data_IF_259493403866
#
_entry.id   IF_259493403866
#
_cell.length_a   1.000
_cell.length_b   1.000
_cell.length_c   1.000
_cell.angle_alpha   90.00
_cell.angle_beta   90.00
_cell.angle_gamma   90.00
#
_symmetry.space_group_name_H-M   'P 1'
#
loop_
_entity.id
_entity.type
_entity.pdbx_description
1 polymer ?
#
# COMPACT_ATOMS: atom_id res chain seq x y z
N UNK A 1 24.19 -52.31 -38.96
CA UNK A 1 24.17 -51.20 -37.77
C UNK A 1 23.61 -50.05 -38.42
N UNK A 2 21.92 -50.13 -37.44
CA UNK A 2 21.07 -49.17 -37.68
C UNK A 2 21.15 -48.27 -36.19
N UNK A 3 21.62 -47.27 -36.78
CA UNK A 3 22.03 -46.13 -35.19
C UNK A 3 20.26 -45.74 -35.82
N UNK A 4 19.43 -45.73 -34.30
CA UNK A 4 18.38 -44.98 -34.15
C UNK A 4 18.55 -43.81 -33.49
N UNK A 5 18.52 -42.64 -34.05
CA UNK A 5 18.38 -41.35 -33.16
C UNK A 5 17.18 -40.93 -32.56
N UNK A 6 17.60 -40.71 -31.47
CA UNK A 6 16.19 -40.70 -30.42
C UNK A 6 15.93 -39.37 -30.31
N UNK A 7 15.07 -38.42 -31.03
CA UNK A 7 14.91 -36.85 -31.17
C UNK A 7 14.31 -36.64 -30.31
N UNK A 8 14.61 -36.45 -28.60
CA UNK A 8 13.91 -35.45 -27.44
C UNK A 8 13.36 -34.62 -27.94
N UNK A 9 12.30 -34.33 -27.99
CA UNK A 9 11.63 -33.04 -28.13
C UNK A 9 11.38 -32.43 -26.50
N UNK A 10 11.99 -31.49 -26.23
CA UNK A 10 11.81 -30.33 -25.79
C UNK A 10 10.61 -29.84 -25.80
N UNK A 11 9.53 -30.12 -25.36
CA UNK A 11 8.64 -29.35 -25.16
C UNK A 11 8.58 -28.45 -24.27
N UNK A 12 9.17 -26.90 -24.70
CA UNK A 12 9.20 -25.99 -23.55
C UNK A 12 7.97 -25.40 -23.57
N UNK A 13 7.39 -25.65 -22.04
CA UNK A 13 6.04 -25.29 -21.26
C UNK A 13 6.44 -23.85 -21.36
N UNK A 14 6.13 -23.00 -22.66
CA UNK A 14 5.84 -21.54 -22.95
C UNK A 14 5.00 -20.93 -21.52
N UNK A 15 4.68 -20.42 -20.80
CA UNK A 15 3.93 -20.37 -19.62
C UNK A 15 3.44 -18.65 -19.88
N UNK A 16 2.75 -18.81 -21.56
CA UNK A 16 2.17 -17.23 -21.95
C UNK A 16 1.28 -16.17 -20.74
N UNK A 17 2.40 -15.31 -20.08
CA UNK A 17 1.20 -14.65 -19.41
C UNK A 17 0.31 -13.82 -20.10
N UNK A 18 -0.52 -13.88 -19.56
CA UNK A 18 -2.15 -12.85 -20.19
C UNK A 18 -1.22 -11.86 -20.49
N UNK A 19 -1.51 -11.15 -21.81
CA UNK A 19 -1.25 -9.71 -22.30
C UNK A 19 -2.49 -8.72 -21.78
N UNK A 20 -1.62 -8.08 -21.87
CA UNK A 20 -2.44 -6.59 -21.21
C UNK A 20 -3.42 -6.08 -21.79
N UNK A 21 -4.79 -5.89 -21.75
CA UNK A 21 -5.81 -5.56 -22.71
C UNK A 21 -5.57 -4.52 -23.42
N UNK A 22 -5.69 -4.50 -24.39
CA UNK A 22 -5.60 -3.02 -25.14
C UNK A 22 -6.34 -1.70 -24.56
N UNK A 23 -5.70 -0.75 -24.73
CA UNK A 23 -6.22 0.73 -24.16
C UNK A 23 -7.18 0.71 -25.61
N UNK A 24 -8.45 0.93 -25.01
CA UNK A 24 -9.53 1.75 -25.66
C UNK A 24 -9.96 3.12 -26.20
N UNK A 25 -10.08 3.82 -27.27
CA UNK A 25 -10.51 4.94 -27.49
C UNK A 25 -11.16 5.32 -26.05
N UNK A 26 -11.30 6.46 -26.09
CA UNK A 26 -12.47 6.97 -25.21
C UNK A 26 -12.80 8.86 -25.25
N UNK A 27 -13.64 9.50 -25.48
CA UNK A 27 -14.04 10.66 -24.95
C UNK A 27 -13.72 11.03 -23.20
N UNK A 28 -12.88 11.99 -23.21
CA UNK A 28 -12.76 12.62 -21.79
C UNK A 28 -13.73 13.11 -21.12
N UNK A 29 -14.39 12.68 -19.87
CA UNK A 29 -15.43 13.38 -19.32
C UNK A 29 -15.45 14.21 -18.17
N UNK A 30 -13.62 14.07 -17.96
CA UNK A 30 -13.35 15.14 -16.65
C UNK A 30 -12.25 15.59 -17.52
N UNK A 31 -11.21 16.66 -17.32
CA UNK A 31 -10.27 17.21 -17.68
C UNK A 31 -8.89 17.23 -15.79
N UNK A 32 -7.69 17.32 -16.41
CA UNK A 32 -6.91 17.37 -15.36
C UNK A 32 -5.48 17.82 -16.10
N UNK A 33 -4.34 18.04 -15.53
CA UNK A 33 -3.75 18.83 -15.84
C UNK A 33 -2.48 18.52 -14.99
N UNK A 34 -1.13 18.48 -15.55
CA UNK A 34 0.01 17.95 -14.68
C UNK A 34 0.15 19.36 -14.16
N UNK A 35 0.75 19.49 -12.76
CA UNK A 35 1.47 20.54 -12.07
C UNK A 35 3.02 20.83 -11.90
N UNK A 36 3.02 19.91 -11.56
CA UNK A 36 4.36 19.65 -11.20
C UNK A 36 4.92 18.30 -11.74
N UNK A 37 6.46 18.12 -12.14
CA UNK A 37 6.97 16.66 -11.94
C UNK A 37 8.35 17.19 -11.24
N UNK A 38 8.63 15.94 -10.80
CA UNK A 38 10.10 15.85 -9.36
C UNK A 38 10.75 14.52 -9.85
N UNK A 39 11.81 14.24 -9.12
CA UNK A 39 12.63 13.11 -9.51
C UNK A 39 13.59 12.71 -8.16
N UNK A 40 13.26 11.46 -7.75
CA UNK A 40 14.10 11.22 -6.24
C UNK A 40 14.72 9.50 -7.16
N UNK A 41 15.64 9.13 -6.21
CA UNK A 41 16.24 7.78 -6.90
C UNK A 41 15.15 6.64 -7.00
N UNK A 42 15.38 5.84 -7.16
CA UNK A 42 14.43 4.31 -7.82
C UNK A 42 14.06 3.66 -6.80
N UNK A 43 12.66 3.38 -6.40
CA UNK A 43 12.35 2.55 -5.32
C UNK A 43 11.98 0.88 -5.67
N UNK A 44 12.73 0.44 -4.71
CA UNK A 44 12.57 -1.44 -5.73
C UNK A 44 12.18 -2.49 -4.46
N UNK A 45 10.97 -1.44 -3.67
CA UNK A 45 10.25 -2.25 -2.35
C UNK A 45 8.94 -1.41 -2.33
N UNK A 46 7.89 -2.32 -1.53
CA UNK A 46 6.42 -1.70 -1.42
C UNK A 46 6.68 -0.17 -1.32
N UNK A 47 6.20 0.85 -2.27
CA UNK A 47 6.03 2.21 -1.56
C UNK A 47 4.95 2.77 -1.14
N UNK A 48 4.74 3.11 0.12
CA UNK A 48 3.49 3.73 0.56
C UNK A 48 4.37 5.47 1.23
N UNK A 49 4.57 6.09 0.24
CA UNK A 49 4.38 7.64 0.45
C UNK A 49 3.62 7.93 1.63
N UNK A 50 3.82 9.10 2.51
CA UNK A 50 3.33 9.75 3.65
C UNK A 50 3.23 11.02 3.28
N UNK A 51 2.01 11.69 3.37
CA UNK A 51 1.68 13.50 3.32
C UNK A 51 1.62 13.71 4.67
N UNK A 52 2.22 15.02 4.96
CA UNK A 52 1.34 15.73 5.89
C UNK A 52 1.76 17.12 5.86
N UNK A 53 0.90 17.90 6.67
CA UNK A 53 1.22 19.66 6.30
C UNK A 53 1.30 19.76 5.17
N UNK A 54 0.53 19.12 3.16
CA UNK A 54 1.28 19.72 2.64
C UNK A 54 3.31 19.39 2.40
N UNK A 55 3.55 18.69 3.02
CA UNK A 55 4.68 17.76 2.64
C UNK A 55 4.67 16.22 2.35
N UNK A 56 5.29 16.09 1.49
CA UNK A 56 5.35 14.46 1.00
C UNK A 56 7.13 13.98 0.98
N UNK A 57 6.62 12.85 2.07
CA UNK A 57 7.63 12.03 2.72
C UNK A 57 7.64 11.14 1.79
N UNK A 58 9.12 10.61 1.42
CA UNK A 58 9.65 8.93 0.24
C UNK A 58 10.67 8.53 1.09
N UNK A 59 11.08 7.63 0.35
CA UNK A 59 12.14 6.77 0.68
C UNK A 59 12.27 6.00 -0.93
N UNK A 60 13.84 6.07 -1.19
CA UNK A 60 14.74 5.68 -2.23
C UNK A 60 15.17 3.84 -1.66
N UNK A 61 15.11 3.25 -2.34
CA UNK A 61 15.60 1.72 -2.37
C UNK A 61 17.43 1.98 -1.66
N UNK A 62 17.91 3.20 -2.29
CA UNK A 62 19.33 3.13 -2.19
C UNK A 62 19.96 3.89 -0.60
N UNK A 63 19.04 4.18 0.59
CA UNK A 63 18.55 5.00 1.49
C UNK A 63 18.02 6.33 1.94
N UNK A 64 18.21 6.63 0.86
CA UNK A 64 17.81 8.48 0.61
C UNK A 64 16.04 8.51 1.12
N UNK A 65 15.79 9.40 1.77
CA UNK A 65 14.52 10.08 2.33
C UNK A 65 14.42 11.42 2.23
N UNK A 66 13.60 12.16 1.58
CA UNK A 66 13.24 12.57 0.72
C UNK A 66 12.00 13.57 1.45
N UNK A 67 12.00 14.63 1.59
CA UNK A 67 10.90 15.38 2.01
C UNK A 67 10.37 16.43 0.75
N UNK A 68 9.28 16.85 0.09
CA UNK A 68 9.18 17.96 -0.94
C UNK A 68 7.33 18.25 -0.95
N UNK A 69 7.46 19.66 -1.16
CA UNK A 69 6.26 20.31 -1.08
C UNK A 69 5.19 19.67 -2.25
N UNK A 70 3.90 19.17 -1.35
CA UNK A 70 3.19 18.67 -2.72
C UNK A 70 2.54 19.71 -3.10
N UNK A 71 2.78 21.20 -3.14
CA UNK A 71 2.03 22.35 -4.30
C UNK A 71 3.05 22.14 -5.41
N UNK A 72 4.36 22.46 -5.01
CA UNK A 72 5.09 22.63 -6.03
C UNK A 72 6.17 21.07 -6.44
N UNK A 73 6.83 20.51 -5.71
CA UNK A 73 7.57 19.62 -5.95
C UNK A 73 9.13 19.75 -5.29
N UNK A 74 8.93 21.08 -4.84
CA UNK A 74 10.44 21.65 -4.27
C UNK A 74 10.68 20.56 -3.53
N UNK A 75 11.85 20.49 -2.93
CA UNK A 75 12.59 19.33 -2.07
C UNK A 75 12.59 20.50 -0.78
N UNK A 76 11.74 20.04 0.16
CA UNK A 76 12.26 20.66 1.82
C UNK A 76 13.32 20.64 2.71
N UNK A 77 13.68 19.39 2.35
CA UNK A 77 14.78 18.53 2.92
C UNK A 77 15.32 16.96 2.24
N UNK A 78 16.40 16.27 2.06
CA UNK A 78 16.85 15.13 2.14
C UNK A 78 17.75 14.88 2.82
N UNK A 79 18.11 13.66 3.46
CA UNK A 79 19.10 12.68 4.08
C UNK A 79 19.25 11.75 3.55
N UNK A 80 19.92 10.94 4.33
CA UNK A 80 20.45 9.33 3.63
C UNK A 80 20.06 8.22 5.26
N UNK A 81 19.42 7.38 5.31
CA UNK A 81 19.55 6.72 6.24
C UNK A 81 20.92 5.54 6.67
N UNK A 82 22.06 5.92 5.46
CA UNK A 82 23.44 5.34 5.64
C UNK A 82 23.21 3.56 5.45
N UNK A 83 21.60 3.24 4.73
CA UNK A 83 21.73 1.60 4.69
C UNK A 83 20.59 1.62 3.41
N UNK A 84 20.79 0.88 2.55
CA UNK A 84 19.83 0.33 2.23
C UNK A 84 17.95 0.32 3.00
N UNK A 85 17.48 1.03 2.33
CA UNK A 85 15.83 0.73 2.78
C UNK A 85 14.60 0.02 2.46
N UNK A 86 14.28 -1.07 3.25
CA UNK A 86 13.45 -2.11 3.01
C UNK A 86 12.08 -1.58 3.63
N UNK A 87 11.60 -0.61 4.05
CA UNK A 87 10.05 0.08 4.54
C UNK A 87 10.50 0.92 5.13
N UNK A 88 9.22 2.00 4.25
CA UNK A 88 9.41 3.52 4.44
C UNK A 88 8.14 4.20 3.88
N UNK A 89 7.73 5.11 4.01
CA UNK A 89 7.81 6.35 4.93
C UNK A 89 7.19 6.11 6.10
N UNK A 90 7.19 6.53 7.83
CA UNK A 90 5.95 7.13 8.37
C UNK A 90 6.86 8.34 8.59
N UNK A 91 5.89 9.32 9.02
CA UNK A 91 5.73 10.27 9.35
C UNK A 91 4.58 11.50 10.04
N UNK A 92 4.96 12.47 11.21
CA UNK A 92 4.04 13.07 11.68
C UNK A 92 3.93 14.49 11.12
N UNK A 93 4.94 14.85 10.29
CA UNK A 93 5.03 16.00 9.61
C UNK A 93 6.71 16.30 10.49
N UNK A 94 6.87 16.09 11.80
CA UNK A 94 8.62 16.73 12.10
C UNK A 94 9.22 15.65 12.19
N UNK A 95 8.82 13.97 12.98
CA UNK A 95 9.63 13.31 12.50
C UNK A 95 9.50 12.37 11.42
N UNK A 96 10.80 11.41 10.94
CA UNK A 96 10.30 10.60 10.16
C UNK A 96 10.85 9.29 10.20
N UNK A 97 10.80 8.22 10.16
CA UNK A 97 11.35 7.07 10.48
C UNK A 97 11.32 5.91 9.27
N UNK A 98 11.90 5.35 9.10
CA UNK A 98 12.19 4.29 7.66
C UNK A 98 13.04 3.03 8.52
N UNK A 99 12.73 2.08 7.36
CA UNK A 99 13.34 0.68 8.02
C UNK A 99 14.57 0.06 7.30
N UNK A 100 16.00 0.02 7.39
CA UNK A 100 16.66 -0.41 6.30
C UNK A 100 16.91 -2.05 6.39
N UNK A 101 17.30 -2.44 5.58
CA UNK A 101 17.44 -3.78 5.39
C UNK A 101 18.30 -4.82 5.92
N UNK A 102 19.03 -3.59 6.94
CA UNK A 102 19.93 -4.40 7.79
C UNK A 102 18.73 -4.60 9.57
N UNK A 103 17.44 -4.24 9.49
CA UNK A 103 16.38 -4.25 10.55
C UNK A 103 16.62 -3.37 11.22
N UNK A 104 17.42 -2.28 10.93
CA UNK A 104 17.54 -1.01 11.68
C UNK A 104 16.38 0.01 11.60
N UNK A 105 15.72 0.31 12.58
CA UNK A 105 14.10 1.67 12.30
C UNK A 105 15.37 3.03 12.32
N UNK A 106 15.52 3.66 11.59
CA UNK A 106 16.12 5.16 11.95
C UNK A 106 15.26 6.39 11.33
N UNK A 107 14.77 6.90 12.94
CA UNK A 107 14.55 8.33 12.80
C UNK A 107 15.40 9.47 12.60
N UNK A 108 14.54 10.32 12.05
CA UNK A 108 14.91 11.84 11.84
C UNK A 108 13.98 12.75 12.22
N UNK A 109 14.83 13.85 13.00
CA UNK A 109 13.59 15.35 13.22
C UNK A 109 14.65 16.36 11.78
N UNK A 110 13.09 16.46 11.16
CA UNK A 110 14.00 17.14 9.51
C UNK A 110 14.89 16.04 8.75
N UNK A 111 15.93 16.34 8.35
CA UNK A 111 17.26 15.93 7.63
C UNK A 111 18.22 15.12 9.12
N UNK A 112 18.12 15.73 10.40
CA UNK A 112 19.04 15.32 11.29
C UNK A 112 18.87 13.46 11.88
N UNK A 113 19.34 12.41 11.32
CA UNK A 113 19.38 11.57 12.42
C UNK A 113 18.85 11.89 13.80
N UNK A 114 18.52 11.32 14.89
CA UNK A 114 18.52 11.35 15.80
C UNK A 114 18.55 10.27 16.95
N UNK A 115 17.92 9.06 16.15
CA UNK A 115 18.50 7.39 16.64
C UNK A 115 18.24 6.68 15.67
N UNK A 116 18.82 5.33 16.28
CA UNK A 116 18.95 4.38 15.42
C UNK A 116 18.58 2.98 16.36
N UNK A 117 17.53 2.10 16.11
CA UNK A 117 17.10 0.93 17.00
C UNK A 117 17.16 -0.13 15.62
N UNK A 118 17.90 -1.63 16.20
CA UNK A 118 17.75 -2.56 15.69
C UNK A 118 16.79 -3.74 16.46
N UNK A 119 15.94 -3.98 15.10
CA UNK A 119 14.56 -5.11 15.37
C UNK A 119 14.99 -6.50 14.94
N UNK A 120 14.53 -7.67 15.50
CA UNK A 120 14.95 -9.09 15.48
C UNK A 120 14.76 -9.63 14.03
N UNK A 121 13.55 -8.72 13.36
CA UNK A 121 13.31 -9.61 12.42
C UNK A 121 12.87 -8.39 11.30
N UNK A 122 12.55 -9.09 10.22
CA UNK A 122 12.65 -8.12 8.47
C UNK A 122 11.08 -6.99 9.03
N UNK A 123 11.38 -6.20 8.70
CA UNK A 123 10.28 -5.18 8.34
C UNK A 123 9.93 -4.49 6.98
N UNK A 124 8.66 -5.16 6.62
CA UNK A 124 8.14 -4.61 5.09
C UNK A 124 7.15 -3.23 5.19
N UNK A 125 6.34 -3.14 6.34
CA UNK A 125 5.38 -2.28 6.47
C UNK A 125 6.20 -0.78 7.19
N UNK A 126 6.02 0.35 6.17
CA UNK A 126 6.47 1.66 6.98
C UNK A 126 6.06 2.15 8.40
N UNK A 127 7.37 2.38 9.12
CA UNK A 127 6.86 2.76 10.25
C UNK A 127 6.08 3.70 10.30
N UNK A 128 4.69 3.19 11.47
CA UNK A 128 3.99 4.28 12.20
C UNK A 128 4.60 5.51 13.07
N UNK A 129 4.18 6.70 12.60
CA UNK A 129 5.08 7.93 13.50
C UNK A 129 3.69 8.63 14.17
N UNK A 130 3.37 8.10 15.04
CA UNK A 130 1.81 9.46 15.64
C UNK A 130 2.12 9.30 17.11
N UNK A 131 1.57 10.27 18.01
CA UNK A 131 1.36 10.45 19.56
C UNK A 131 2.49 10.16 20.03
N UNK A 132 3.02 10.76 19.80
CA UNK A 132 4.87 10.40 20.31
C UNK A 132 5.64 9.52 20.20
N UNK A 133 5.61 8.27 19.09
CA UNK A 133 5.57 7.00 19.06
C UNK A 133 6.15 7.18 17.84
N UNK A 134 7.00 5.93 17.45
CA UNK A 134 7.20 5.10 16.51
C UNK A 134 6.71 3.65 16.47
N UNK A 135 5.62 3.31 15.90
CA UNK A 135 5.50 1.59 15.91
C UNK A 135 5.55 1.46 14.70
N UNK A 136 6.19 -0.02 15.06
CA UNK A 136 6.70 -1.07 13.78
C UNK A 136 6.42 -2.59 13.94
N UNK A 137 5.63 -3.10 12.83
CA UNK A 137 5.44 -4.11 12.21
C UNK A 137 6.25 -5.09 11.73
N UNK A 138 6.93 -5.94 12.57
CA UNK A 138 7.77 -6.74 11.47
C UNK A 138 7.32 -8.00 11.19
N UNK A 139 7.86 -8.54 10.31
CA UNK A 139 7.34 -9.96 9.83
C UNK A 139 7.35 -11.31 10.25
N UNK A 140 7.85 -11.31 11.89
CA UNK A 140 7.70 -11.80 12.94
C UNK A 140 6.12 -11.70 13.68
N UNK A 141 5.13 -10.96 12.89
CA UNK A 141 3.81 -10.65 13.44
C UNK A 141 4.08 -9.68 14.72
N UNK A 142 5.23 -9.31 15.24
CA UNK A 142 5.18 -8.51 16.47
C UNK A 142 5.27 -7.02 16.11
N UNK A 143 4.64 -6.06 16.88
CA UNK A 143 4.61 -4.88 17.12
C UNK A 143 5.61 -4.02 18.38
N UNK A 144 6.27 -3.21 17.71
CA UNK A 144 7.06 -2.97 18.67
C UNK A 144 6.79 -1.11 18.97
N UNK A 145 6.94 -0.45 19.83
CA UNK A 145 6.65 0.94 19.89
C UNK A 145 7.98 1.52 20.60
N UNK A 146 8.68 2.82 19.98
CA UNK A 146 9.26 3.45 20.44
C UNK A 146 9.06 4.80 21.22
N UNK A 147 9.87 5.44 21.63
CA UNK A 147 9.73 6.80 21.66
C UNK A 147 10.36 7.01 20.50
N UNK A 148 9.74 8.22 20.31
CA UNK A 148 9.62 9.15 18.87
C UNK A 148 11.32 10.13 18.93
N UNK A 149 11.52 10.41 20.24
CA UNK A 149 12.66 11.14 20.32
C UNK A 149 14.00 10.47 21.17
N UNK A 150 14.03 9.35 21.08
CA UNK A 150 15.41 8.73 22.33
C UNK A 150 15.74 7.13 21.45
N UNK A 151 14.20 6.99 20.78
CA UNK A 151 14.26 5.47 20.45
C UNK A 151 14.37 4.04 21.34
N UNK A 152 13.81 4.85 22.57
CA UNK A 152 13.64 4.01 23.54
C UNK A 152 12.55 3.00 23.61
N UNK A 153 12.71 1.61 23.53
CA UNK A 153 11.51 0.85 23.62
C UNK A 153 10.76 1.23 24.49
N UNK A 154 9.33 1.22 24.48
CA UNK A 154 8.19 1.58 25.22
C UNK A 154 7.48 -0.03 25.28
N UNK A 155 7.48 -1.07 24.69
CA UNK A 155 6.57 -2.10 24.45
C UNK A 155 6.77 -2.63 23.36
N UNK A 156 6.14 -4.13 23.13
CA UNK A 156 6.51 -5.17 22.56
C UNK A 156 4.79 -6.29 22.29
N UNK A 157 4.31 -5.96 21.68
CA UNK A 157 3.42 -7.38 21.07
C UNK A 157 3.62 -8.31 20.11
N UNK A 158 3.41 -9.75 20.66
CA UNK A 158 3.76 -10.47 19.93
C UNK A 158 2.73 -11.26 19.80
N UNK A 159 2.29 -11.69 18.59
CA UNK A 159 1.01 -13.02 17.97
C UNK A 159 1.35 -13.92 17.49
N UNK A 160 1.55 -15.18 17.97
CA UNK A 160 1.81 -16.28 17.46
C UNK A 160 1.15 -16.60 16.12
N UNK A 161 1.66 -17.51 15.36
CA UNK A 161 0.74 -17.63 14.14
C UNK A 161 2.28 -18.15 13.03
N UNK A 162 1.62 -18.83 11.52
CA UNK A 162 2.34 -19.17 10.59
C UNK A 162 3.59 -18.60 9.97
N UNK A 163 4.96 -19.19 10.13
CA UNK A 163 6.19 -18.58 9.88
C UNK A 163 5.88 -17.85 8.49
N UNK A 164 5.14 -18.07 7.94
CA UNK A 164 5.55 -17.39 6.45
C UNK A 164 4.48 -15.64 6.19
N UNK A 165 4.97 -14.84 6.18
CA UNK A 165 4.23 -13.34 5.51
C UNK A 165 4.39 -13.09 4.63
N UNK A 166 3.83 -12.11 3.98
CA UNK A 166 3.86 -11.35 2.94
C UNK A 166 4.49 -10.47 2.93
N UNK A 167 5.30 -10.12 1.84
CA UNK A 167 6.52 -8.86 1.69
C UNK A 167 6.01 -7.94 0.73
N UNK A 168 4.70 -7.92 1.30
CA UNK A 168 4.20 -6.67 0.52
C UNK A 168 3.56 -5.69 2.46
N UNK A 169 3.63 -4.23 1.89
CA UNK A 169 2.95 -3.46 2.99
C UNK A 169 2.00 -3.69 4.18
N UNK A 170 2.48 -4.09 5.08
CA UNK A 170 0.91 -4.61 6.02
C UNK A 170 -0.01 -2.96 6.67
N UNK A 171 -0.99 -3.43 7.45
CA UNK A 171 -1.67 -2.73 8.25
C UNK A 171 -0.93 -2.09 9.46
N UNK A 172 -0.91 -0.71 9.88
CA UNK A 172 -0.51 -0.09 11.19
C UNK A 172 -0.97 0.80 10.83
N UNK A 173 -2.04 1.62 11.52
CA UNK A 173 -2.87 2.73 11.33
C UNK A 173 -2.96 3.48 13.14
N UNK A 174 -3.27 4.83 13.35
CA UNK A 174 -4.03 5.13 14.30
C UNK A 174 -5.40 4.86 14.28
N UNK A 175 -6.35 4.85 15.20
CA UNK A 175 -7.93 4.55 15.11
C UNK A 175 -8.38 5.04 16.24
N UNK A 176 -8.57 6.79 16.40
CA UNK A 176 -8.91 7.19 17.97
C UNK A 176 -7.84 6.98 18.81
N UNK A 177 -8.17 7.09 19.86
CA UNK A 177 -7.08 6.12 20.77
C UNK A 177 -6.44 4.86 20.78
N UNK A 178 -6.34 4.00 19.66
CA UNK A 178 -6.00 2.71 19.46
C UNK A 178 -5.06 2.66 18.32
N UNK A 179 -4.35 1.82 18.33
CA UNK A 179 -3.35 1.40 17.25
C UNK A 179 -4.35 0.35 16.52
N UNK A 180 -4.56 0.26 15.63
CA UNK A 180 -5.06 -0.87 14.26
C UNK A 180 -3.65 -1.30 13.69
N UNK A 181 -3.69 -3.04 13.79
CA UNK A 181 -2.83 -3.83 13.19
C UNK A 181 -2.92 -4.97 12.42
N UNK A 182 -2.57 -5.49 11.72
CA UNK A 182 -2.82 -6.31 10.53
C UNK A 182 -1.65 -7.20 10.87
N UNK A 183 -2.41 -8.57 11.25
CA UNK A 183 -1.41 -9.70 11.95
C UNK A 183 -2.27 -10.46 10.84
N UNK A 184 -1.73 -11.28 10.00
CA UNK A 184 -1.95 -11.92 9.13
C UNK A 184 -3.21 -11.67 8.80
N UNK A 185 -4.31 -12.40 8.86
CA UNK A 185 -5.58 -12.60 8.30
C UNK A 185 -6.42 -11.32 9.65
N UNK A 186 -6.28 -11.31 10.33
CA UNK A 186 -6.44 -10.09 11.61
C UNK A 186 -6.86 -8.92 11.66
N UNK A 187 -7.26 -8.15 11.92
CA UNK A 187 -7.43 -6.94 12.25
C UNK A 187 -7.10 -6.64 13.56
N UNK A 188 -6.53 -6.18 14.44
CA UNK A 188 -5.96 -6.24 16.16
C UNK A 188 -6.00 -4.91 16.70
N UNK A 189 -6.73 -4.23 17.55
CA UNK A 189 -6.80 -3.05 18.09
C UNK A 189 -5.88 -3.24 19.20
N UNK A 190 -4.93 -2.63 19.74
CA UNK A 190 -4.06 -2.17 20.26
C UNK A 190 -4.13 -1.13 21.19
N UNK A 191 -3.97 -0.81 22.82
CA UNK A 191 -3.43 0.54 23.34
C UNK A 191 -2.36 1.12 22.86
N UNK A 192 -1.97 2.13 22.40
CA UNK A 192 -0.90 2.44 22.16
C UNK A 192 0.28 3.06 22.86
N UNK A 193 -0.36 2.81 24.36
CA UNK A 193 0.39 3.22 25.26
C UNK A 193 1.31 1.93 26.11
N UNK A 194 0.52 1.25 25.98
CA UNK A 194 1.01 -0.23 27.11
C UNK A 194 1.20 -1.42 26.17
N UNK A 195 0.79 -1.47 24.17
CA UNK A 195 0.82 -2.49 23.52
C UNK A 195 -0.53 -3.50 24.20
N UNK A 196 -1.38 -3.33 25.05
CA UNK A 196 -2.48 -4.10 25.19
C UNK A 196 -3.27 -4.70 24.55
N UNK A 197 -4.35 -6.02 23.85
CA UNK A 197 -5.07 -6.03 23.19
C UNK A 197 -6.29 -5.46 23.63
N UNK A 198 -6.88 -4.75 22.98
CA UNK A 198 -8.18 -4.40 23.45
C UNK A 198 -9.72 -5.24 22.76
N UNK A 199 -9.16 -5.76 21.27
CA UNK A 199 -9.79 -6.84 20.72
C UNK A 199 -9.26 -7.43 19.31
N UNK A 200 -9.83 -8.34 18.59
CA UNK A 200 -9.10 -8.55 17.42
C UNK A 200 -10.24 -9.18 16.54
N UNK A 201 -10.17 -9.11 14.81
CA UNK A 201 -11.32 -9.68 14.24
C UNK A 201 -11.00 -10.16 13.26
N UNK A 202 -11.30 -11.39 13.16
CA UNK A 202 -10.83 -11.76 11.63
C UNK A 202 -11.20 -11.42 10.39
N UNK A 203 -10.35 -10.86 9.52
CA UNK A 203 -11.11 -10.09 8.00
C UNK A 203 -11.54 -10.90 6.97
N UNK A 204 -10.60 -12.26 7.43
CA UNK A 204 -10.38 -13.67 6.30
C UNK A 204 -10.41 -14.27 6.82
N UNK A 205 -11.04 -15.42 6.29
CA UNK A 205 -10.90 -17.17 6.43
C UNK A 205 -9.80 -17.37 5.97
N UNK A 206 -8.49 -17.65 5.99
CA UNK A 206 -7.40 -18.30 4.92
C UNK A 206 -7.81 -20.02 4.37
N UNK A 207 -7.78 -20.66 3.46
CA UNK A 207 -8.19 -21.73 3.31
C UNK A 207 -7.03 -22.35 2.36
N UNK A 208 -6.28 -23.71 2.67
CA UNK A 208 -5.66 -24.21 2.08
C UNK A 208 -5.05 -25.46 2.98
N UNK A 209 -4.58 -26.33 2.62
CA UNK A 209 -3.67 -27.24 2.58
C UNK A 209 -2.34 -26.93 3.25
N UNK A 210 -1.69 -25.60 2.93
CA UNK A 210 -0.54 -25.83 3.06
C UNK A 210 -0.64 -24.09 3.49
N UNK A 211 1.15 -23.36 4.04
CA UNK A 211 0.89 -22.38 4.29
C UNK A 211 0.47 -21.22 3.92
N UNK A 212 1.33 -21.80 2.01
CA UNK A 212 1.29 -20.72 1.33
C UNK A 212 -0.12 -20.20 0.26
N UNK A 213 -1.10 -21.60 0.23
CA UNK A 213 -2.61 -21.17 0.33
C UNK A 213 -3.45 -21.01 1.14
N UNK A 214 -2.84 -20.26 2.60
CA UNK A 214 -3.35 -19.80 3.88
C UNK A 214 -2.33 -18.51 3.99
N UNK A 215 -1.71 -17.87 2.75
CA UNK A 215 -1.26 -17.00 3.01
C UNK A 215 -2.49 -15.22 2.73
N UNK A 216 -2.73 -14.95 3.86
CA UNK A 216 -4.30 -13.90 3.66
C UNK A 216 -3.42 -12.78 4.48
N UNK A 217 -2.39 -11.94 4.96
CA UNK A 217 -1.90 -11.19 5.43
C UNK A 217 -2.46 -9.81 5.31
N UNK A 218 -3.42 -9.00 5.97
CA UNK A 218 -4.01 -7.65 5.39
C UNK A 218 -2.99 -6.69 5.21
N UNK A 219 -3.67 -6.02 3.92
CA UNK A 219 -2.56 -5.27 3.08
C UNK A 219 -2.77 -3.76 2.98
N UNK A 220 -1.78 -3.31 3.45
CA UNK A 220 -2.14 -1.65 3.35
C UNK A 220 -2.29 -0.78 2.16
N UNK A 221 -2.62 0.17 2.07
CA UNK A 221 -3.19 1.01 3.18
C UNK A 221 -4.55 0.46 3.36
N UNK A 222 -5.65 0.92 4.43
CA UNK A 222 -6.66 0.07 4.69
C UNK A 222 -7.93 1.77 4.06
N UNK A 223 -8.82 1.09 3.90
CA UNK A 223 -9.81 2.58 3.99
C UNK A 223 -10.46 2.46 5.27
N UNK A 224 -10.31 3.80 5.49
CA UNK A 224 -11.37 4.54 7.11
C UNK A 224 -12.59 5.49 6.45
N UNK A 225 -13.82 4.65 6.55
CA UNK A 225 -14.82 5.69 6.65
C UNK A 225 -15.58 5.94 7.99
N UNK A 226 -14.91 6.93 8.78
CA UNK A 226 -15.71 7.02 10.16
C UNK A 226 -15.00 5.74 11.41
N UNK A 227 -16.09 4.83 11.81
CA UNK A 227 -15.60 3.96 12.07
C UNK A 227 -15.38 2.69 11.31
N UNK A 228 -16.29 2.48 10.12
CA UNK A 228 -15.93 1.56 8.85
C UNK A 228 -14.23 1.38 9.18
N UNK A 229 -13.98 0.32 9.13
CA UNK A 229 -12.56 0.04 8.71
C UNK A 229 -12.49 -0.92 7.06
N UNK A 230 -12.27 -0.71 6.13
CA UNK A 230 -12.01 -1.72 5.07
C UNK A 230 -10.68 -1.90 5.14
N UNK A 231 -10.40 -3.19 4.13
CA UNK A 231 -8.97 -3.98 3.93
C UNK A 231 -9.04 -4.73 3.10
N UNK A 232 -8.50 -5.38 2.21
CA UNK A 232 -8.28 -6.10 1.41
C UNK A 232 -6.97 -7.59 2.13
N UNK A 233 -7.85 -8.37 2.44
CA UNK A 233 -6.81 -9.61 3.03
C UNK A 233 -6.62 -10.23 1.23
N UNK A 234 -4.82 -10.56 1.80
CA UNK A 234 -4.08 -10.82 0.54
C UNK A 234 -4.33 -12.16 -0.34
N UNK A 235 -4.84 -12.08 -1.49
CA UNK A 235 -5.47 -13.39 -2.13
C UNK A 235 -6.82 -14.16 -1.67
N UNK A 236 -7.45 -13.78 -1.05
CA UNK A 236 -8.26 -14.25 0.16
C UNK A 236 -9.80 -13.50 -0.13
N UNK A 237 -9.56 -12.06 0.82
CA UNK A 237 -10.73 -11.48 0.49
C UNK A 237 -10.61 -9.69 0.57
N UNK A 238 -11.97 -9.35 0.30
CA UNK A 238 -11.76 -7.66 1.00
C UNK A 238 -13.47 -7.37 1.54
N UNK A 239 -12.67 -7.08 3.10
CA UNK A 239 -13.69 -6.94 4.16
C UNK A 239 -13.79 -5.34 4.85
N UNK A 240 -14.95 -5.06 5.38
CA UNK A 240 -14.82 -4.20 6.22
C UNK A 240 -15.48 -4.96 7.68
N UNK A 241 -14.75 -3.69 9.14
CA UNK A 241 -15.14 -4.19 9.99
C UNK A 241 -15.87 -2.47 10.60
N UNK A 242 -15.96 -3.16 11.89
CA UNK A 242 -16.36 -1.67 12.85
C UNK A 242 -15.12 -1.27 13.66
N UNK A 243 -14.27 -0.62 13.57
CA UNK A 243 -13.32 -0.47 14.31
C UNK A 243 -13.53 -0.03 15.78
N UNK A 244 -14.65 0.90 15.78
CA UNK A 244 -15.03 1.17 17.41
C UNK A 244 -15.53 0.06 18.03
N UNK A 245 -15.81 -0.92 17.34
CA UNK A 245 -16.57 -2.00 17.91
C UNK A 245 -15.78 -3.70 18.12
N UNK A 246 -14.87 -3.31 17.48
CA UNK A 246 -14.20 -4.97 16.64
C UNK A 246 -14.88 -5.75 16.44
N UNK A 247 -15.68 -5.49 15.14
CA UNK A 247 -16.76 -6.66 14.42
C UNK A 247 -16.81 -6.53 13.30
N UNK A 248 -16.55 -7.57 12.55
CA UNK A 248 -17.01 -7.50 11.57
C UNK A 248 -18.25 -7.34 10.59
N UNK A 249 -18.29 -6.42 9.64
CA UNK A 249 -19.41 -5.80 8.92
C UNK A 249 -19.86 -6.75 8.11
N UNK A 250 -18.76 -6.74 6.88
CA UNK A 250 -18.73 -7.93 5.52
C UNK A 250 -17.13 -8.44 5.33
N UNK A 251 -17.35 -9.45 4.17
CA UNK A 251 -16.17 -10.19 4.00
C UNK A 251 -16.78 -10.86 2.90
N UNK A 252 -15.67 -10.57 1.51
CA UNK A 252 -16.36 -10.83 0.50
C UNK A 252 -15.21 -11.27 -0.04
N UNK A 253 -15.25 -12.94 -1.06
CA UNK A 253 -14.38 -13.82 -1.55
C UNK A 253 -13.35 -12.36 -2.99
N UNK A 254 -12.44 -11.95 -2.82
CA UNK A 254 -11.54 -11.29 -3.74
C UNK A 254 -10.40 -11.49 -4.09
N UNK A 255 -9.69 -12.26 -4.36
CA UNK A 255 -8.62 -12.21 -4.59
C UNK A 255 -7.68 -10.81 -5.00
N UNK A 256 -6.51 -11.04 -4.56
CA UNK A 256 -5.41 -9.81 -5.41
C UNK A 256 -4.32 -9.14 -4.04
N UNK A 257 -3.49 -8.51 -4.50
CA UNK A 257 -2.42 -8.42 -4.16
C UNK A 257 -2.02 -6.41 -3.31
N UNK A 258 -3.26 -6.00 -4.23
CA UNK A 258 -3.10 -4.13 -3.77
C UNK A 258 -3.99 -3.79 -2.88
N UNK A 259 -3.71 -2.86 -2.37
CA UNK A 259 -4.80 -2.10 -1.31
C UNK A 259 -6.29 -1.89 -2.10
N UNK A 260 -6.84 -1.45 -1.59
CA UNK A 260 -8.58 -0.81 -1.59
C UNK A 260 -8.40 0.45 -1.53
N UNK A 261 -9.24 1.14 -2.58
CA UNK A 261 -9.43 2.42 -1.97
C UNK A 261 -10.80 2.67 -1.76
N UNK A 262 -11.85 4.06 -1.04
CA UNK A 262 -13.64 4.12 -1.17
C UNK A 262 -13.74 5.12 -0.30
N UNK A 263 -14.93 5.55 -0.72
CA UNK A 263 -15.83 6.90 0.24
C UNK A 263 -16.70 6.12 1.01
N UNK A 264 -17.51 6.85 1.50
CA UNK A 264 -18.77 6.48 1.84
C UNK A 264 -19.49 5.70 1.49
N UNK A 265 -20.04 5.15 0.27
CA UNK A 265 -20.65 4.68 -0.62
C UNK A 265 -19.79 3.34 -1.01
N UNK A 266 -18.60 3.46 -1.79
CA UNK A 266 -18.22 2.59 -2.31
C UNK A 266 -16.64 1.93 -1.57
N UNK A 267 -16.43 0.83 -1.80
CA UNK A 267 -15.09 0.46 -1.54
C UNK A 267 -14.55 -0.02 -2.95
N UNK A 268 -13.55 0.03 -3.44
CA UNK A 268 -12.56 -0.51 -4.82
C UNK A 268 -11.54 -1.06 -4.39
N UNK A 269 -11.34 -2.05 -5.79
CA UNK A 269 -10.07 -3.09 -6.13
C UNK A 269 -9.88 -3.65 -6.74
N UNK A 270 -8.41 -3.66 -7.83
CA UNK A 270 -8.58 -4.85 -8.14
C UNK A 270 -8.19 -6.10 -8.03
N UNK A 271 -8.17 -7.01 -8.48
CA UNK A 271 -8.02 -8.33 -8.18
C UNK A 271 -6.48 -8.72 -9.06
N UNK A 272 -5.80 -9.88 -9.00
CA UNK A 272 -4.88 -10.41 -9.51
C UNK A 272 -5.17 -10.73 -10.93
N UNK A 273 -5.76 -10.17 -11.74
CA UNK A 273 -6.07 -10.05 -13.23
C UNK A 273 -5.91 -9.08 -13.45
N UNK A 274 -6.19 -7.71 -12.50
CA UNK A 274 -6.60 -6.26 -12.70
C UNK A 274 -7.95 -6.11 -13.08
N UNK A 275 -8.92 -7.29 -12.92
CA UNK A 275 -10.37 -6.94 -12.99
C UNK A 275 -11.05 -5.85 -11.60
N UNK A 276 -10.96 -5.09 -11.78
CA UNK A 276 -11.88 -3.90 -10.61
C UNK A 276 -13.26 -4.27 -10.46
N UNK A 277 -13.49 -3.90 -9.13
CA UNK A 277 -14.69 -4.84 -8.49
C UNK A 277 -14.88 -3.56 -7.65
N UNK A 278 -15.99 -2.80 -7.34
CA UNK A 278 -16.94 -1.90 -6.46
C UNK A 278 -17.60 -2.52 -5.55
N UNK A 279 -17.58 -2.61 -4.05
CA UNK A 279 -18.53 -2.94 -3.27
C UNK A 279 -19.62 -1.40 -2.89
N UNK A 280 -20.46 -2.08 -2.35
CA UNK A 280 -21.15 -1.10 -1.74
C UNK A 280 -20.64 -1.07 -0.16
N UNK A 281 -19.82 0.24 0.44
CA UNK A 281 -19.21 0.24 1.38
C UNK A 281 -20.19 -0.54 2.76
N UNK A 282 -21.34 -0.07 2.92
CA UNK A 282 -22.30 -0.88 3.69
C UNK A 282 -22.05 -1.71 3.79
N UNK A 283 -22.73 -2.95 3.17
CA UNK A 283 -23.03 -4.31 2.77
C UNK A 283 -22.00 -5.11 2.32
N UNK A 284 -20.95 -4.48 1.44
CA UNK A 284 -20.46 -5.49 0.60
C UNK A 284 -20.80 -5.94 -0.78
N UNK A 285 -22.19 -5.53 -1.35
CA UNK A 285 -22.96 -6.17 -2.43
C UNK A 285 -22.20 -5.29 -3.30
N UNK A 286 -21.89 -6.26 -4.85
CA UNK A 286 -20.93 -5.74 -5.79
C UNK A 286 -21.90 -4.40 -6.60
N UNK A 287 -21.21 -3.67 -6.66
CA UNK A 287 -22.28 -2.18 -7.53
C UNK A 287 -21.90 -2.33 -9.15
N UNK A 288 -20.60 -2.76 -9.32
CA UNK A 288 -20.11 -2.72 -10.33
C UNK A 288 -19.01 -3.23 -10.90
N UNK A 289 -18.65 -4.04 -12.09
CA UNK A 289 -17.10 -4.69 -12.32
C UNK A 289 -16.25 -3.71 -13.82
N UNK A 290 -15.30 -4.02 -13.45
CA UNK A 290 -14.57 -3.59 -15.04
C UNK A 290 -13.62 -3.96 -15.32
N UNK A 291 -13.36 -4.70 -16.49
CA UNK A 291 -12.92 -5.83 -17.16
C UNK A 291 -11.90 -4.79 -18.14
N UNK A 292 -11.60 -3.82 -18.57
CA UNK A 292 -11.51 -3.14 -20.09
C UNK A 292 -9.82 -2.92 -19.11
N UNK A 293 -9.39 -3.14 -18.15
CA UNK A 293 -7.58 -3.09 -18.17
C UNK A 293 -7.48 -4.25 -17.36
N UNK A 294 -7.91 -5.40 -17.83
CA UNK A 294 -7.55 -6.75 -17.45
C UNK A 294 -5.51 -7.00 -17.41
N UNK A 295 -4.83 -7.30 -17.00
CA UNK A 295 -3.53 -7.67 -16.85
C UNK A 295 -2.77 -6.41 -17.41
N UNK A 296 -3.30 -5.21 -16.60
CA UNK A 296 -2.30 -3.79 -17.16
C UNK A 296 -0.79 -3.72 -15.85
N UNK A 297 -1.34 -5.04 -15.08
CA UNK A 297 -0.40 -4.32 -13.73
C UNK A 297 -0.60 -3.26 -12.71
N UNK A 298 -1.87 -3.33 -12.54
CA UNK A 298 -2.31 -2.11 -11.82
C UNK A 298 -1.98 -1.27 -10.83
N UNK A 299 -1.59 -0.19 -9.96
CA UNK A 299 -1.33 0.14 -8.82
C UNK A 299 -2.22 -0.06 -7.86
N UNK A 300 -2.05 -0.03 -6.23
CA UNK A 300 -3.24 -0.20 -5.42
C UNK A 300 -4.25 1.78 -5.81
N UNK A 301 -5.45 1.33 -5.52
CA UNK A 301 -6.50 2.40 -6.01
C UNK A 301 -6.35 3.79 -4.83
N UNK A 302 -7.11 4.66 -5.40
CA UNK A 302 -6.70 6.16 -4.65
C UNK A 302 -8.25 6.44 -4.88
N UNK A 303 -9.01 6.80 -3.75
CA UNK A 303 -10.45 7.47 -3.72
C UNK A 303 -9.86 8.97 -3.75
N UNK A 304 -9.83 9.66 -4.95
CA UNK A 304 -10.37 11.09 -5.30
C UNK A 304 -11.84 11.77 -5.50
N UNK A 305 -11.55 13.26 -5.03
CA UNK A 305 -13.22 13.86 -5.40
C UNK A 305 -13.56 13.11 -6.48
N UNK A 306 -15.04 12.51 -6.83
CA UNK A 306 -15.75 12.20 -8.26
C UNK A 306 -14.40 11.14 -9.24
N UNK A 307 -13.48 10.20 -8.54
CA UNK A 307 -13.05 9.67 -9.41
C UNK A 307 -12.43 8.31 -8.40
N UNK A 308 -11.76 7.76 -8.45
CA UNK A 308 -11.29 6.40 -8.49
C UNK A 308 -10.02 6.10 -9.32
N UNK A 309 -8.88 6.46 -8.91
CA UNK A 309 -7.83 6.62 -9.44
C UNK A 309 -6.75 5.19 -9.33
N UNK A 310 -5.81 4.77 -10.59
CA UNK A 310 -5.12 3.83 -10.72
C UNK A 310 -4.19 4.59 -11.48
N UNK A 311 -2.56 4.11 -11.00
CA UNK A 311 -2.01 3.55 -12.17
C UNK A 311 -1.75 2.51 -12.79
N UNK A 312 -0.49 1.91 -14.15
CA UNK A 312 -0.01 1.03 -14.73
C UNK A 312 1.10 0.64 -14.85
N UNK A 313 1.47 -0.58 -15.21
CA UNK A 313 2.73 -0.72 -15.62
C UNK A 313 3.45 -0.17 -17.33
N UNK A 314 2.65 0.59 -17.74
CA UNK A 314 3.08 1.32 -19.06
C UNK A 314 2.69 2.75 -18.86
N UNK A 315 2.84 3.43 -17.55
CA UNK A 315 2.67 4.72 -16.91
C UNK A 315 1.84 5.51 -17.46
N UNK A 316 0.51 4.57 -17.04
CA UNK A 316 -0.84 5.33 -17.41
C UNK A 316 -1.58 5.77 -16.03
N UNK A 317 -2.28 6.57 -16.29
CA UNK A 317 -3.27 6.75 -14.95
C UNK A 317 -4.40 6.93 -15.68
N UNK A 318 -5.43 6.32 -14.40
CA UNK A 318 -6.82 5.76 -15.26
C UNK A 318 -7.61 6.20 -13.90
N UNK A 319 -8.23 7.62 -14.42
CA UNK A 319 -9.34 7.64 -13.55
C UNK A 319 -11.09 6.98 -14.03
N UNK A 320 -11.30 6.69 -12.64
CA UNK A 320 -12.79 5.96 -13.01
C UNK A 320 -13.60 6.58 -12.17
N UNK A 321 -14.87 6.69 -12.90
CA UNK A 321 -16.69 6.86 -12.43
C UNK A 321 -16.43 5.93 -10.84
N UNK A 322 -16.67 6.52 -9.64
CA UNK A 322 -16.98 5.59 -8.46
C UNK A 322 -18.56 4.69 -8.36
N UNK A 323 -18.94 5.74 -9.07
CA UNK A 323 -20.50 4.95 -9.52
C UNK A 323 -20.63 4.02 -10.80
N UNK A 324 -19.92 4.39 -11.89
CA UNK A 324 -19.92 3.28 -13.08
C UNK A 324 -19.24 2.71 -13.41
N UNK A 325 -17.62 2.58 -12.98
CA UNK A 325 -16.35 2.58 -13.33
C UNK A 325 -16.26 2.82 -14.66
N UNK A 326 -16.93 3.10 -15.87
CA UNK A 326 -16.31 3.85 -16.87
C UNK A 326 -15.38 4.86 -16.77
N UNK A 327 -14.23 4.97 -17.53
CA UNK A 327 -13.19 5.38 -17.97
C UNK A 327 -13.71 6.95 -17.70
N UNK A 328 -13.29 7.79 -17.20
CA UNK A 328 -13.46 9.33 -17.39
C UNK A 328 -11.92 9.97 -17.90
N UNK A 329 -11.15 9.68 -17.30
CA UNK A 329 -10.00 10.17 -17.91
C UNK A 329 -8.49 9.40 -18.03
N UNK A 330 -7.59 9.46 -18.87
CA UNK A 330 -6.39 8.49 -18.87
C UNK A 330 -5.05 9.99 -18.86
N UNK A 331 -4.29 10.12 -18.23
CA UNK A 331 -3.45 10.23 -18.81
C UNK A 331 -1.85 9.98 -18.39
N UNK A 332 -0.63 10.05 -19.48
CA UNK A 332 0.13 9.65 -19.73
C UNK A 332 1.46 10.31 -18.76
N UNK A 333 2.79 9.35 -18.37
CA UNK A 333 3.82 9.90 -17.34
C UNK A 333 5.02 9.64 -17.85
N UNK A 334 5.49 8.90 -17.79
CA UNK A 334 6.66 8.34 -18.70
C UNK A 334 7.05 7.33 -19.23
N UNK A 335 6.46 6.61 -19.37
CA UNK A 335 6.01 5.18 -19.64
C UNK A 335 6.65 4.16 -18.46
N UNK A 336 6.94 4.33 -17.48
CA UNK A 336 7.97 3.51 -16.38
C UNK A 336 6.22 2.80 -15.93
N UNK A 337 6.14 1.96 -15.00
CA UNK A 337 5.61 1.28 -13.90
C UNK A 337 5.19 2.42 -13.50
N UNK A 338 4.00 3.12 -12.77
CA UNK A 338 3.24 3.70 -11.44
C UNK A 338 3.17 2.32 -10.37
N UNK A 339 4.22 2.71 -9.38
CA UNK A 339 3.98 1.87 -8.58
C UNK A 339 2.99 2.52 -7.22
N UNK A 340 3.57 1.95 -6.03
CA UNK A 340 2.42 2.09 -4.66
C UNK A 340 0.72 2.27 -5.13
N UNK A 341 0.41 3.23 -3.99
CA UNK A 341 -0.94 4.09 -4.28
C UNK A 341 -1.14 5.59 -4.65
N UNK A 342 -1.55 5.68 -5.46
CA UNK A 342 -1.08 7.38 -5.45
C UNK A 342 -2.04 7.82 -4.04
N UNK A 343 -1.31 9.06 -4.04
CA UNK A 343 -1.63 9.91 -2.70
C UNK A 343 -2.61 11.17 -2.91
N UNK A 344 -3.45 11.67 -2.73
CA UNK A 344 -4.59 13.00 -2.32
C UNK A 344 -3.45 13.83 -1.25
N UNK A 345 -3.24 14.64 -1.81
CA UNK A 345 -2.48 16.26 -1.28
C UNK A 345 -3.31 17.06 -1.48
N UNK A 346 -4.69 17.91 -0.66
CA UNK A 346 -5.91 19.25 -1.10
C UNK A 346 -6.19 18.49 -2.58
N UNK A 347 -5.88 19.28 -3.63
CA UNK A 347 -6.67 19.05 -5.13
C UNK A 347 -5.59 18.18 -5.77
N UNK A 348 -4.55 17.75 -5.58
CA UNK A 348 -3.32 16.91 -6.14
C UNK A 348 -3.77 15.85 -6.16
N UNK A 349 -3.18 14.96 -7.03
CA UNK A 349 -3.18 13.38 -7.72
C UNK A 349 -1.80 12.91 -7.86
N UNK A 350 -1.45 12.89 -6.45
CA UNK A 350 0.74 12.60 -7.00
C UNK A 350 0.74 11.14 -6.95
N UNK A 351 1.65 10.57 -7.99
CA UNK A 351 1.61 9.03 -8.53
C UNK A 351 3.04 8.95 -8.43
N UNK A 352 3.96 8.24 -8.24
CA UNK A 352 5.21 7.65 -8.17
C UNK A 352 5.54 6.55 -9.54
N UNK A 353 6.28 6.86 -10.14
CA UNK A 353 7.05 5.74 -10.86
C UNK A 353 7.92 4.80 -10.65
N UNK A 354 8.56 3.74 -10.96
CA UNK A 354 9.73 2.78 -10.59
C UNK A 354 10.69 3.37 -10.50
N UNK A 355 11.26 4.33 -11.54
CA UNK A 355 12.17 5.07 -11.59
C UNK A 355 12.32 6.49 -10.95
N UNK A 356 11.70 6.48 -10.09
CA UNK A 356 11.55 7.54 -9.22
C UNK A 356 11.07 9.23 -9.56
N UNK A 357 10.57 9.28 -10.79
CA UNK A 357 9.90 9.95 -10.89
C UNK A 357 8.33 10.11 -10.20
N UNK A 358 8.10 11.29 -10.01
CA UNK A 358 6.65 12.10 -9.35
C UNK A 358 6.12 12.51 -10.05
N UNK A 359 4.67 12.51 -10.30
CA UNK A 359 3.79 13.43 -11.13
C UNK A 359 2.90 14.09 -10.26
N UNK A 360 2.46 14.95 -10.46
CA UNK A 360 1.37 16.19 -9.81
C UNK A 360 0.05 16.05 -10.82
N UNK A 361 -0.67 16.11 -10.28
CA UNK A 361 -2.10 16.02 -11.84
C UNK A 361 -3.11 17.06 -10.72
N UNK A 362 -3.90 18.06 -11.21
CA UNK A 362 -4.83 18.58 -10.90
C UNK A 362 -6.09 18.70 -11.70
N UNK A 363 -6.90 18.12 -11.10
CA UNK A 363 -8.47 18.32 -11.50
C UNK A 363 -8.77 19.34 -11.78
N UNK A 364 -9.53 19.74 -13.27
CA UNK A 364 -10.51 21.11 -13.11
C UNK A 364 -11.55 20.81 -14.16
#
# INVERSE_FOLDING_TARGET
LVLLGLSLLFAACSSDKPKPTPLQNYTPKISATQVWRATVDSIGFGLLPTVRDGVLFLASSDGDVTALRTDTGAIVWRTSAQGRIAAGVGSDGRYTSVVTRGNEVVTFDGPKEVWRQRVPSAVVTPPLVAGERVFVLSVDRAVRAFDERDGRRLWSFERPGDALTLSEPGVVVPFHNTLLVGQGPRLTALDPLRGTEAWSVPMASPRGSNEVERLADLVGPPVRLGDRFCVRAFQSAVACADAAQGTLLWSRNAGGMRAVAGDADVVVGADASDRITAWRAATGDILWTNEKLLYRGLSGALAAPGSIVFGDADGWVHFLSPSTGELQLRLPTNGKPVIGTPVLSGDLIIVVSRNGDLFAFRRT
#
